data_IF_541800942204
#
_entry.id   IF_541800942204
#
_cell.length_a   1.000
_cell.length_b   1.000
_cell.length_c   1.000
_cell.angle_alpha   90.00
_cell.angle_beta   90.00
_cell.angle_gamma   90.00
#
_symmetry.space_group_name_H-M   'P 1'
#
loop_
_entity.id
_entity.type
_entity.pdbx_description
1 polymer ?
#
# COMPACT_ATOMS: atom_id res chain seq x y z
N UNK A 1 -10.47 -22.82 28.41
CA UNK A 1 -11.32 -22.92 27.11
C UNK A 1 -10.60 -23.57 26.19
N UNK A 2 -11.23 -24.56 25.45
CA UNK A 2 -10.42 -25.45 24.53
C UNK A 2 -10.20 -24.59 22.86
N UNK A 3 -9.14 -24.63 22.34
CA UNK A 3 -8.81 -23.69 21.38
C UNK A 3 -9.80 -24.15 20.31
N UNK A 4 -10.60 -23.41 19.66
CA UNK A 4 -11.57 -23.47 18.07
C UNK A 4 -10.49 -23.62 16.77
N UNK A 5 -10.62 -24.57 16.20
CA UNK A 5 -9.90 -24.59 15.09
C UNK A 5 -10.43 -25.04 13.64
N UNK A 6 -10.42 -24.16 12.46
CA UNK A 6 -11.01 -24.62 11.44
C UNK A 6 -10.01 -24.66 10.62
N UNK A 7 -10.35 -25.70 9.52
CA UNK A 7 -9.92 -26.56 8.33
C UNK A 7 -9.96 -26.02 7.22
N UNK A 8 -9.72 -25.89 6.56
CA UNK A 8 -9.99 -25.21 4.91
C UNK A 8 -9.32 -25.63 3.87
N UNK A 9 -9.82 -26.87 3.49
CA UNK A 9 -8.93 -27.26 2.05
C UNK A 9 -7.58 -28.20 2.74
N UNK A 10 -7.76 -29.02 4.27
CA UNK A 10 -6.78 -29.04 4.75
C UNK A 10 -7.50 -30.76 5.40
N UNK A 11 -7.06 -31.83 5.11
CA UNK A 11 -7.08 -33.20 5.60
C UNK A 11 -6.75 -33.36 6.67
N UNK A 12 -7.31 -32.73 7.74
CA UNK A 12 -6.99 -33.13 9.58
C UNK A 12 -8.07 -33.36 10.08
N UNK A 13 -8.25 -34.00 10.90
CA UNK A 13 -9.39 -34.80 11.61
C UNK A 13 -9.16 -34.94 13.30
N UNK A 14 -9.84 -34.20 14.03
CA UNK A 14 -9.58 -34.38 15.46
C UNK A 14 -11.20 -33.31 16.30
N UNK A 15 -11.25 -33.87 17.15
CA UNK A 15 -12.51 -33.19 17.89
C UNK A 15 -12.46 -31.97 18.02
N UNK A 16 -11.40 -31.22 18.44
CA UNK A 16 -11.20 -29.58 18.32
C UNK A 16 -10.95 -28.95 16.80
N UNK A 17 -10.98 -29.52 15.44
CA UNK A 17 -10.82 -29.33 14.79
C UNK A 17 -11.79 -29.42 13.24
N UNK A 18 -12.95 -28.44 13.36
CA UNK A 18 -13.91 -28.33 12.08
C UNK A 18 -13.50 -28.30 10.81
N UNK A 19 -14.11 -28.88 9.54
CA UNK A 19 -13.43 -28.91 8.66
C UNK A 19 -14.93 -28.18 7.86
N UNK A 20 -14.26 -27.30 6.96
CA UNK A 20 -15.25 -26.49 5.88
C UNK A 20 -14.92 -26.64 4.66
N UNK A 21 -15.22 -26.16 3.65
CA UNK A 21 -15.30 -25.41 2.27
C UNK A 21 -14.88 -24.11 2.48
N UNK A 22 -14.02 -23.83 1.09
CA UNK A 22 -14.00 -22.16 1.48
C UNK A 22 -14.64 -21.19 0.71
N UNK A 23 -16.12 -21.41 0.05
CA UNK A 23 -17.13 -21.30 -0.06
C UNK A 23 -18.33 -21.73 1.06
N UNK A 24 -18.18 -22.26 2.38
CA UNK A 24 -18.97 -22.51 3.04
C UNK A 24 -19.60 -20.81 3.77
N UNK A 25 -20.80 -21.32 4.41
CA UNK A 25 -21.23 -19.89 5.21
C UNK A 25 -20.18 -20.12 6.88
N UNK A 26 -19.69 -21.16 7.09
CA UNK A 26 -18.42 -20.67 8.35
C UNK A 26 -17.72 -19.46 8.45
N UNK A 27 -18.03 -18.76 9.06
CA UNK A 27 -17.19 -17.53 9.81
C UNK A 27 -15.75 -17.76 10.20
N UNK A 28 -14.82 -17.22 9.70
CA UNK A 28 -13.48 -17.25 10.02
C UNK A 28 -13.09 -17.06 11.29
N UNK A 29 -13.74 -15.86 11.77
CA UNK A 29 -13.54 -15.29 12.62
C UNK A 29 -14.28 -15.05 14.37
N UNK A 30 -14.90 -16.94 13.66
CA UNK A 30 -15.23 -16.95 15.33
C UNK A 30 -14.45 -18.45 15.63
N UNK A 31 -13.17 -18.73 14.98
CA UNK A 31 -12.26 -19.45 15.55
C UNK A 31 -11.09 -18.70 16.05
N UNK A 32 -10.14 -19.60 16.90
CA UNK A 32 -8.69 -19.18 17.15
C UNK A 32 -7.99 -19.30 16.36
N UNK A 33 -7.94 -20.44 15.26
CA UNK A 33 -6.93 -20.69 14.80
C UNK A 33 -6.91 -20.85 13.23
N UNK A 34 -7.31 -20.79 11.77
CA UNK A 34 -8.02 -21.25 11.07
C UNK A 34 -6.43 -21.85 9.95
N UNK A 35 -6.58 -23.05 9.34
CA UNK A 35 -5.66 -22.98 8.40
C UNK A 35 -6.36 -23.67 7.02
N UNK A 36 -5.80 -23.31 6.55
CA UNK A 36 -5.91 -22.81 5.20
C UNK A 36 -4.97 -23.42 3.89
N UNK A 37 -5.38 -24.44 3.20
CA UNK A 37 -4.50 -24.76 1.87
C UNK A 37 -5.18 -24.05 0.60
N UNK A 38 -4.20 -22.99 -0.03
CA UNK A 38 -4.89 -21.93 -0.92
C UNK A 38 -5.06 -22.87 -2.49
N UNK A 39 -4.48 -23.87 -2.36
CA UNK A 39 -4.81 -24.95 -3.59
C UNK A 39 -6.63 -24.91 -3.78
N UNK A 40 -7.04 -25.17 -2.44
CA UNK A 40 -8.78 -24.77 -2.61
C UNK A 40 -9.39 -23.59 -3.29
N UNK A 41 -8.72 -22.65 -3.12
CA UNK A 41 -8.94 -21.17 -4.00
C UNK A 41 -9.14 -21.18 -5.38
N UNK A 42 -7.70 -21.82 -5.42
CA UNK A 42 -7.35 -22.41 -7.49
C UNK A 42 -8.13 -23.51 -7.56
N UNK A 43 -9.06 -24.30 -7.00
CA UNK A 43 -9.92 -25.27 -7.43
C UNK A 43 -11.13 -24.59 -7.89
N UNK A 44 -11.54 -23.68 -7.00
CA UNK A 44 -13.05 -22.77 -7.43
C UNK A 44 -12.81 -22.50 -9.16
N UNK A 45 -12.23 -22.49 -9.64
CA UNK A 45 -12.06 -22.04 -11.25
C UNK A 45 -10.94 -22.81 -12.04
N UNK A 46 -10.83 -23.92 -11.67
CA UNK A 46 -9.35 -24.64 -12.50
C UNK A 46 -10.20 -25.63 -13.44
N UNK A 47 -11.93 -25.50 -13.54
CA UNK A 47 -12.77 -26.36 -14.48
C UNK A 47 -13.41 -25.06 -15.07
N UNK A 48 -12.98 -23.84 -14.95
CA UNK A 48 -14.11 -22.52 -15.95
C UNK A 48 -13.48 -22.72 -16.98
N UNK A 49 -12.31 -23.02 -17.62
CA UNK A 49 -11.36 -22.64 -19.33
C UNK A 49 -10.59 -21.93 -18.45
N UNK A 50 -9.35 -22.56 -19.22
CA UNK A 50 -7.79 -22.17 -19.02
C UNK A 50 -7.59 -20.69 -18.69
N UNK A 51 -6.18 -20.95 -17.94
CA UNK A 51 -5.58 -19.56 -18.18
C UNK A 51 -5.27 -18.43 -19.41
N UNK A 52 -6.26 -17.17 -19.18
CA UNK A 52 -6.68 -16.13 -20.05
C UNK A 52 -8.25 -15.99 -20.62
N UNK A 53 -9.10 -16.91 -20.24
CA UNK A 53 -10.32 -16.40 -20.68
C UNK A 53 -10.48 -15.52 -18.98
N UNK A 54 -11.53 -15.00 -20.12
CA UNK A 54 -12.39 -13.55 -19.42
C UNK A 54 -13.57 -13.97 -18.65
N UNK A 55 -13.51 -13.61 -17.27
CA UNK A 55 -14.81 -14.53 -16.71
C UNK A 55 -15.98 -13.47 -16.40
N UNK A 56 -16.67 -12.95 -17.75
CA UNK A 56 -17.33 -11.88 -18.12
C UNK A 56 -19.01 -12.98 -17.40
N UNK A 57 -18.66 -14.22 -16.87
CA UNK A 57 -19.94 -14.42 -16.54
C UNK A 57 -20.12 -13.95 -15.06
N UNK A 58 -21.21 -14.79 -14.67
CA UNK A 58 -21.90 -14.47 -13.18
C UNK A 58 -21.40 -15.88 -12.04
N UNK A 59 -20.39 -16.13 -12.52
CA UNK A 59 -19.97 -17.16 -11.95
C UNK A 59 -18.28 -16.49 -10.87
N UNK A 60 -17.67 -15.68 -12.18
CA UNK A 60 -16.59 -14.35 -12.14
C UNK A 60 -16.78 -13.56 -10.90
N UNK A 61 -18.38 -12.95 -10.97
CA UNK A 61 -18.63 -12.26 -9.63
C UNK A 61 -18.65 -12.76 -8.57
N UNK A 62 -19.57 -14.06 -8.25
CA UNK A 62 -19.66 -14.84 -7.38
C UNK A 62 -18.41 -15.68 -6.76
N UNK A 63 -17.45 -15.72 -7.61
CA UNK A 63 -16.15 -15.94 -6.71
C UNK A 63 -15.61 -14.87 -6.06
N UNK A 64 -15.61 -13.58 -7.02
CA UNK A 64 -15.08 -12.38 -6.26
C UNK A 64 -15.42 -11.70 -4.69
N UNK A 65 -17.21 -12.27 -4.97
CA UNK A 65 -17.92 -12.04 -3.54
C UNK A 65 -17.02 -12.96 -2.45
N UNK A 66 -17.05 -14.02 -3.08
CA UNK A 66 -16.61 -15.36 -2.10
C UNK A 66 -15.10 -15.14 -1.41
N UNK A 67 -14.40 -14.32 -2.49
CA UNK A 67 -12.85 -14.12 -1.81
C UNK A 67 -12.54 -12.93 -0.94
N UNK A 68 -13.73 -11.81 -1.25
CA UNK A 68 -13.52 -10.46 -0.57
C UNK A 68 -14.32 -11.08 0.82
N UNK A 69 -15.26 -11.66 0.82
CA UNK A 69 -15.96 -12.57 2.30
C UNK A 69 -14.94 -12.95 2.76
N UNK A 70 -13.84 -14.04 2.57
CA UNK A 70 -12.55 -14.63 3.38
C UNK A 70 -11.92 -13.47 3.36
N UNK A 71 -11.38 -12.38 2.72
CA UNK A 71 -10.55 -11.49 2.69
C UNK A 71 -11.13 -10.70 4.11
N UNK A 72 -12.04 -10.50 4.54
CA UNK A 72 -12.85 -9.93 5.47
C UNK A 72 -12.92 -10.58 6.82
N UNK A 73 -13.19 -11.65 6.72
CA UNK A 73 -13.06 -12.51 7.61
C UNK A 73 -11.67 -12.68 8.45
N UNK A 74 -10.57 -12.70 7.15
CA UNK A 74 -9.15 -13.32 7.97
C UNK A 74 -9.37 -11.71 8.78
N UNK A 75 -8.99 -10.71 8.19
CA UNK A 75 -8.81 -9.61 8.53
C UNK A 75 -9.78 -9.17 10.14
N UNK A 76 -10.96 -9.63 9.96
CA UNK A 76 -11.29 -9.73 11.01
C UNK A 76 -10.84 -11.10 12.30
N UNK A 77 -10.66 -11.85 12.15
CA UNK A 77 -9.87 -12.89 13.24
C UNK A 77 -8.32 -12.41 13.47
N UNK A 78 -7.92 -11.32 12.51
CA UNK A 78 -6.28 -11.35 12.81
C UNK A 78 -6.58 -9.68 13.80
N UNK A 79 -7.57 -8.98 13.63
CA UNK A 79 -7.67 -8.00 14.36
C UNK A 79 -8.53 -8.51 15.93
N UNK A 80 -8.75 -9.38 16.04
CA UNK A 80 -9.11 -10.22 17.53
C UNK A 80 -7.90 -11.14 18.26
N UNK A 81 -6.50 -10.91 17.25
CA UNK A 81 -5.45 -11.77 18.00
C UNK A 81 -5.46 -12.99 17.39
N UNK A 82 -6.40 -13.36 16.48
CA UNK A 82 -6.63 -15.30 15.91
C UNK A 82 -4.78 -15.45 15.07
N UNK A 83 -5.06 -16.84 15.12
CA UNK A 83 -3.70 -17.00 13.94
C UNK A 83 -4.47 -17.69 12.35
N UNK A 84 -3.48 -17.40 11.79
CA UNK A 84 -3.98 -18.08 10.14
C UNK A 84 -2.53 -18.81 9.92
N UNK A 85 -2.90 -20.04 9.52
CA UNK A 85 -2.19 -20.62 9.48
C UNK A 85 -2.06 -21.33 7.76
N UNK A 86 -1.56 -20.92 6.68
CA UNK A 86 -1.37 -20.91 5.45
C UNK A 86 0.00 -21.86 4.52
N UNK A 87 -0.87 -22.66 3.86
CA UNK A 87 -0.05 -23.74 3.13
C UNK A 87 1.07 -23.00 2.21
N UNK A 88 2.30 -22.81 2.02
CA UNK A 88 2.88 -22.12 0.75
C UNK A 88 2.79 -23.07 -0.30
N UNK A 89 2.05 -22.97 -1.33
CA UNK A 89 2.13 -23.42 -2.42
C UNK A 89 2.18 -22.28 -3.11
N UNK A 90 2.23 -23.15 -4.69
CA UNK A 90 2.39 -21.97 -6.21
C UNK A 90 1.52 -21.44 -5.87
N UNK A 91 1.53 -20.45 -6.52
CA UNK A 91 0.40 -19.14 -7.04
C UNK A 91 -0.60 -20.05 -7.97
N UNK A 92 0.31 -20.25 -9.31
CA UNK A 92 -1.23 -21.47 -9.55
C UNK A 92 -1.50 -20.20 -10.84
N UNK A 93 -2.50 -20.82 -11.85
CA UNK A 93 -3.26 -19.99 -13.35
C UNK A 93 -4.08 -18.84 -11.99
N UNK A 94 -3.84 -17.47 -12.63
CA UNK A 94 -4.74 -16.83 -11.91
C UNK A 94 -5.90 -16.56 -12.48
N UNK A 95 -7.27 -16.00 -12.11
CA UNK A 95 -8.25 -15.98 -12.83
C UNK A 95 -8.36 -14.39 -13.32
N UNK A 96 -9.14 -14.26 -14.27
CA UNK A 96 -9.25 -12.54 -15.02
C UNK A 96 -11.06 -12.44 -15.11
N UNK A 97 -11.81 -11.80 -14.04
CA UNK A 97 -12.77 -11.23 -13.37
C UNK A 97 -12.95 -10.19 -14.12
N UNK A 98 -13.98 -9.44 -15.07
CA UNK A 98 -14.00 -8.87 -15.76
C UNK A 98 -15.80 -8.16 -15.15
N UNK A 99 -15.36 -6.80 -14.82
CA UNK A 99 -16.72 -6.02 -13.78
C UNK A 99 -17.21 -5.18 -14.36
N UNK A 100 -18.54 -5.04 -14.78
CA UNK A 100 -18.81 -3.51 -15.53
C UNK A 100 -19.56 -2.80 -14.77
N UNK A 101 -19.02 -2.00 -14.28
CA UNK A 101 -19.56 -0.98 -13.88
C UNK A 101 -20.73 -0.19 -13.99
N UNK A 102 -21.42 0.39 -13.09
CA UNK A 102 -23.12 1.24 -13.32
C UNK A 102 -22.82 2.60 -14.39
N UNK A 103 -21.67 3.43 -14.35
CA UNK A 103 -20.67 3.92 -15.56
C UNK A 103 -20.87 3.49 -16.48
N UNK A 104 -20.61 1.77 -16.63
CA UNK A 104 -20.23 1.53 -17.94
C UNK A 104 -18.73 0.76 -18.63
N UNK A 105 -17.93 2.09 -17.56
CA UNK A 105 -16.40 1.06 -17.00
C UNK A 105 -16.15 -0.11 -17.24
N UNK A 106 -15.64 -1.08 -17.29
CA UNK A 106 -15.04 -2.41 -17.19
C UNK A 106 -13.76 -2.34 -15.82
N UNK A 107 -13.72 -2.80 -15.30
CA UNK A 107 -13.00 -2.73 -14.55
C UNK A 107 -12.24 -4.55 -14.54
N UNK A 108 -10.83 -5.08 -14.43
CA UNK A 108 -10.88 -6.27 -14.32
C UNK A 108 -9.99 -6.62 -13.01
N UNK A 109 -9.82 -7.54 -12.47
CA UNK A 109 -9.80 -8.11 -11.17
C UNK A 109 -9.10 -9.67 -11.16
N UNK A 110 -7.89 -9.40 -10.61
CA UNK A 110 -7.02 -10.57 -11.22
C UNK A 110 -7.08 -11.16 -9.90
N UNK A 111 -7.50 -12.76 -9.67
CA UNK A 111 -7.66 -13.97 -8.86
C UNK A 111 -6.70 -14.72 -9.00
N UNK A 112 -6.10 -15.29 -7.54
CA UNK A 112 -5.12 -16.04 -7.66
C UNK A 112 -4.94 -17.03 -5.81
N UNK A 113 -4.60 -17.94 -5.91
CA UNK A 113 -4.04 -18.66 -4.87
C UNK A 113 -4.43 -18.22 -3.34
N UNK A 114 -4.12 -16.69 -3.23
CA UNK A 114 -3.80 -15.96 -2.37
C UNK A 114 -4.67 -14.57 -1.99
N UNK A 115 -5.35 -14.49 -2.95
CA UNK A 115 -6.31 -13.09 -3.04
C UNK A 115 -7.41 -13.24 -1.92
N UNK A 116 -7.59 -13.69 -1.31
CA UNK A 116 -8.17 -13.69 0.07
C UNK A 116 -7.81 -13.70 1.15
N UNK A 117 -6.04 -13.27 0.91
CA UNK A 117 -5.37 -13.02 2.17
C UNK A 117 -5.61 -11.49 2.07
N UNK A 118 -5.78 -10.84 3.64
CA UNK A 118 -5.42 -9.00 3.63
C UNK A 118 -4.96 -8.33 3.27
N UNK A 119 -5.15 -7.21 2.52
CA UNK A 119 -4.11 -6.50 2.04
C UNK A 119 -3.20 -5.44 2.86
N UNK A 120 -2.84 -5.34 3.96
CA UNK A 120 -1.49 -5.28 4.55
C UNK A 120 -0.88 -5.08 3.86
N UNK A 121 0.27 -4.00 4.24
CA UNK A 121 1.99 -4.31 3.59
C UNK A 121 2.54 -4.89 3.51
N UNK A 122 2.71 -5.99 4.78
CA UNK A 122 3.15 -7.64 4.71
C UNK A 122 3.05 -8.35 4.07
N UNK A 123 1.40 -8.52 3.98
CA UNK A 123 1.34 -10.06 2.93
C UNK A 123 0.86 -9.25 1.42
N UNK A 124 0.63 -8.01 1.22
CA UNK A 124 0.64 -7.45 -0.44
C UNK A 124 2.15 -7.57 -1.01
N UNK A 125 3.47 -7.42 -0.51
CA UNK A 125 4.29 -7.71 -1.03
C UNK A 125 4.71 -8.60 -1.01
N UNK A 126 4.39 -10.19 -0.59
CA UNK A 126 4.19 -11.66 -0.38
C UNK A 126 4.88 -12.03 -2.23
N UNK A 127 6.14 -12.44 -2.77
CA UNK A 127 6.46 -13.05 -4.38
C UNK A 127 6.56 -14.18 -4.21
N UNK A 128 5.64 -15.32 -4.26
CA UNK A 128 5.74 -16.61 -4.77
C UNK A 128 5.73 -17.21 -5.30
N UNK A 129 7.30 -17.58 -5.62
CA UNK A 129 7.85 -18.51 -6.69
C UNK A 129 7.72 -19.78 -6.77
N UNK A 130 7.26 -20.87 -7.76
CA UNK A 130 7.25 -22.62 -7.70
C UNK A 130 8.81 -23.10 -7.72
N UNK A 131 8.53 -24.30 -6.90
CA UNK A 131 10.38 -24.93 -6.81
C UNK A 131 9.96 -25.53 -5.62
N UNK A 132 10.28 -26.60 -5.76
CA UNK A 132 10.13 -28.30 -5.03
C UNK A 132 11.23 -28.88 -4.87
N UNK A 133 11.05 -29.46 -3.72
CA UNK A 133 12.48 -30.00 -3.06
C UNK A 133 11.60 -31.13 -1.41
N UNK A 134 13.15 -31.27 -0.74
CA UNK A 134 12.28 -31.82 0.34
C UNK A 134 13.28 -31.60 1.46
N UNK A 135 14.55 -31.03 1.25
CA UNK A 135 15.44 -30.24 2.36
C UNK A 135 15.47 -29.06 2.55
N UNK A 136 14.26 -28.84 3.89
CA UNK A 136 13.83 -27.56 4.95
C UNK A 136 14.56 -27.51 5.89
N UNK A 137 15.31 -26.39 6.27
CA UNK A 137 16.78 -25.85 7.52
C UNK A 137 15.39 -25.40 8.25
N UNK A 138 15.93 -25.04 9.45
CA UNK A 138 15.63 -24.39 10.34
C UNK A 138 16.59 -23.08 11.13
N UNK A 139 15.29 -22.03 10.69
CA UNK A 139 16.16 -20.67 10.81
C UNK A 139 15.60 -20.25 12.20
N UNK A 140 14.52 -20.94 12.98
CA UNK A 140 14.28 -20.77 13.77
C UNK A 140 14.25 -22.10 14.67
N UNK A 141 14.57 -22.88 15.35
CA UNK A 141 13.54 -24.25 16.09
C UNK A 141 12.63 -24.11 17.49
N UNK A 142 12.38 -22.78 17.72
CA UNK A 142 11.67 -22.53 18.33
C UNK A 142 10.43 -22.26 18.24
N UNK A 143 10.07 -21.45 16.70
CA UNK A 143 9.21 -20.81 16.50
C UNK A 143 7.74 -22.38 16.60
N UNK A 144 7.03 -21.64 16.95
CA UNK A 144 5.65 -22.45 16.41
C UNK A 144 5.56 -23.21 15.43
N UNK A 145 5.65 -22.68 14.34
CA UNK A 145 5.58 -23.16 12.43
C UNK A 145 7.03 -24.21 13.05
N UNK A 146 7.84 -24.08 13.32
CA UNK A 146 9.42 -25.04 12.64
C UNK A 146 8.39 -26.62 14.23
N UNK A 147 8.09 -26.18 15.08
CA UNK A 147 7.67 -27.33 16.13
C UNK A 147 6.37 -27.85 15.27
N UNK A 148 5.55 -27.11 14.68
CA UNK A 148 4.70 -27.98 13.77
C UNK A 148 4.81 -28.88 12.86
N UNK A 149 5.95 -28.55 12.12
CA UNK A 149 6.82 -29.36 10.92
C UNK A 149 7.44 -30.15 11.37
N UNK A 150 7.88 -30.40 12.53
CA UNK A 150 8.85 -31.39 13.22
C UNK A 150 7.34 -32.80 13.57
N UNK A 151 6.64 -32.07 14.29
CA UNK A 151 5.42 -32.96 14.87
C UNK A 151 4.88 -33.73 13.58
N UNK A 152 5.06 -32.66 12.44
CA UNK A 152 4.16 -33.85 11.21
C UNK A 152 5.34 -34.32 10.45
N UNK A 153 6.64 -34.15 10.48
CA UNK A 153 7.24 -34.73 10.30
C UNK A 153 7.40 -36.59 10.83
N UNK A 154 7.04 -36.23 11.94
CA UNK A 154 6.98 -37.56 12.95
C UNK A 154 8.47 -37.97 13.78
N UNK A 155 8.86 -36.21 13.93
CA UNK A 155 9.90 -36.67 15.37
C UNK A 155 10.88 -35.21 15.38
N UNK A 156 11.89 -34.89 16.08
CA UNK A 156 12.56 -34.25 16.05
C UNK A 156 13.58 -34.66 15.26
N UNK A 157 14.13 -33.63 14.04
CA UNK A 157 15.18 -34.27 12.84
C UNK A 157 16.59 -34.22 13.59
N UNK A 158 17.55 -34.61 13.69
CA UNK A 158 19.01 -34.76 14.11
C UNK A 158 19.63 -33.65 13.40
N UNK A 159 19.84 -32.43 13.72
CA UNK A 159 20.67 -31.01 13.32
C UNK A 159 19.62 -29.90 12.66
N UNK A 160 18.42 -30.32 12.89
CA UNK A 160 17.23 -29.06 12.64
C UNK A 160 17.05 -29.22 10.92
N UNK A 161 17.10 -30.12 10.40
CA UNK A 161 16.96 -30.69 8.78
C UNK A 161 15.93 -31.77 8.70
N UNK A 162 14.43 -30.97 8.48
CA UNK A 162 13.89 -31.82 8.00
C UNK A 162 13.88 -33.02 7.54
N UNK A 163 13.55 -34.18 7.75
CA UNK A 163 13.97 -35.35 5.98
C UNK A 163 12.85 -35.15 5.44
N UNK A 164 13.30 -36.30 4.54
CA UNK A 164 12.00 -36.74 3.40
C UNK A 164 10.60 -36.27 3.27
N UNK A 165 10.28 -36.34 4.94
CA UNK A 165 8.70 -36.22 5.37
C UNK A 165 8.10 -34.84 4.91
N UNK A 166 9.04 -33.67 4.65
CA UNK A 166 8.78 -32.47 4.46
C UNK A 166 8.87 -31.70 3.33
N UNK A 167 7.97 -32.03 2.13
CA UNK A 167 8.23 -31.54 0.94
C UNK A 167 7.66 -29.86 0.74
N UNK A 168 8.48 -29.19 0.25
CA UNK A 168 7.96 -27.82 -0.42
C UNK A 168 7.47 -27.96 -1.62
N UNK A 169 7.09 -27.18 -2.20
CA UNK A 169 6.10 -26.93 -3.63
C UNK A 169 6.30 -25.08 -3.89
N UNK A 170 6.86 -24.79 -2.98
CA UNK A 170 6.88 -22.75 -3.41
C UNK A 170 7.91 -22.29 -1.87
N UNK A 171 8.17 -21.06 -2.81
CA UNK A 171 8.98 -19.80 -1.95
C UNK A 171 8.61 -18.74 -2.15
N UNK A 172 9.21 -18.34 -1.28
CA UNK A 172 9.86 -16.44 -1.19
C UNK A 172 10.81 -16.41 -2.05
N UNK A 173 10.30 -15.35 -2.99
CA UNK A 173 11.17 -15.53 -3.87
C UNK A 173 11.09 -13.46 -3.98
N UNK A 174 11.47 -12.55 -2.63
CA UNK A 174 11.54 -11.58 -2.44
C UNK A 174 13.46 -11.39 -2.27
N UNK A 175 13.03 -10.32 -3.00
CA UNK A 175 15.08 -9.85 -2.97
C UNK A 175 15.05 -9.38 -1.48
N UNK A 176 13.98 -8.36 -0.77
CA UNK A 176 14.63 -7.96 0.58
C UNK A 176 13.02 -8.55 0.92
N UNK A 177 13.13 -8.76 2.20
CA UNK A 177 12.36 -9.28 3.40
C UNK A 177 11.87 -8.28 4.11
N UNK A 178 10.54 -8.02 4.41
CA UNK A 178 10.10 -6.56 5.20
C UNK A 178 10.30 -7.22 6.35
N UNK A 179 10.42 -5.71 7.12
CA UNK A 179 11.54 -6.15 8.68
C UNK A 179 10.41 -6.79 9.84
N UNK A 180 8.99 -6.71 9.14
CA UNK A 180 7.79 -7.16 10.38
C UNK A 180 7.41 -9.02 9.82
N UNK A 181 8.75 -9.41 8.55
CA UNK A 181 8.55 -11.27 8.70
C UNK A 181 9.69 -11.77 9.37
N UNK A 182 9.69 -12.82 10.22
CA UNK A 182 10.47 -13.55 10.63
C UNK A 182 10.24 -14.72 10.08
N UNK A 183 11.55 -14.92 9.43
CA UNK A 183 11.76 -16.54 8.56
C UNK A 183 11.90 -17.47 9.65
N UNK A 184 11.52 -18.49 9.76
CA UNK A 184 11.38 -19.97 9.91
C UNK A 184 12.43 -21.27 9.89
N UNK A 185 11.86 -21.45 8.48
CA UNK A 185 12.57 -22.24 8.13
C UNK A 185 12.48 -21.85 6.20
N UNK A 186 14.47 -22.22 5.54
CA UNK A 186 14.79 -22.20 4.33
C UNK A 186 14.54 -23.25 3.58
N UNK A 187 14.80 -23.01 2.54
CA UNK A 187 15.61 -24.30 1.36
C UNK A 187 17.39 -24.31 1.50
N UNK A 188 17.90 -25.62 1.07
CA UNK A 188 19.18 -25.19 1.08
C UNK A 188 20.15 -24.25 0.58
N UNK A 189 19.22 -23.77 -0.04
CA UNK A 189 19.57 -21.88 -1.09
C UNK A 189 19.25 -20.99 -0.29
N UNK A 190 18.78 -21.37 0.95
CA UNK A 190 18.58 -19.53 1.42
C UNK A 190 17.19 -19.47 1.49
N UNK A 191 16.13 -19.91 0.26
CA UNK A 191 14.93 -19.25 0.08
C UNK A 191 14.09 -19.62 1.43
N UNK A 192 12.95 -18.57 2.12
CA UNK A 192 12.11 -18.93 2.84
C UNK A 192 11.58 -19.89 2.16
N UNK A 193 10.95 -20.83 3.34
CA UNK A 193 9.73 -21.75 2.87
C UNK A 193 8.85 -21.78 4.15
N UNK A 194 9.16 -21.55 5.31
CA UNK A 194 8.13 -21.05 6.31
C UNK A 194 8.54 -19.96 7.14
N UNK A 195 7.75 -18.79 7.35
CA UNK A 195 8.09 -17.41 8.15
C UNK A 195 6.59 -17.17 8.64
N UNK A 196 6.42 -16.48 9.64
CA UNK A 196 5.33 -15.59 10.18
C UNK A 196 5.26 -14.59 10.02
N UNK A 197 4.50 -13.40 9.97
CA UNK A 197 4.15 -12.28 10.02
C UNK A 197 3.46 -11.51 10.69
N UNK A 198 3.17 -10.53 11.33
CA UNK A 198 2.83 -10.03 12.62
C UNK A 198 1.47 -8.55 11.47
N UNK A 199 0.15 -9.34 11.72
CA UNK A 199 -0.50 -8.17 11.16
C UNK A 199 -1.75 -7.87 12.64
N UNK A 200 -2.07 -6.95 12.70
CA UNK A 200 -2.30 -6.05 13.79
C UNK A 200 -2.45 -6.78 15.02
N UNK A 201 -3.15 -7.39 16.08
CA UNK A 201 -3.37 -8.24 16.42
C UNK A 201 -2.79 -9.29 16.65
N UNK A 202 -2.88 -9.96 15.68
CA UNK A 202 -2.67 -11.34 14.90
C UNK A 202 -1.79 -11.89 14.65
N UNK A 203 -1.99 -13.25 13.93
CA UNK A 203 -0.02 -13.66 13.52
C UNK A 203 -1.09 -14.19 12.06
N UNK A 204 0.14 -14.32 11.09
CA UNK A 204 -0.12 -14.74 9.81
C UNK A 204 1.06 -15.94 9.62
N UNK A 205 0.90 -17.16 10.02
CA UNK A 205 1.79 -17.95 9.29
C UNK A 205 2.12 -18.81 8.40
N UNK A 206 3.04 -19.01 7.17
CA UNK A 206 3.26 -19.82 6.58
C UNK A 206 3.83 -20.92 6.60
N UNK A 207 3.59 -22.50 6.23
CA UNK A 207 4.42 -23.46 5.96
C UNK A 207 4.29 -24.54 4.38
N UNK A 208 5.36 -25.09 4.93
CA UNK A 208 5.29 -25.86 3.40
C UNK A 208 4.02 -26.76 3.43
N UNK A 209 3.16 -27.54 2.80
CA UNK A 209 2.62 -28.53 2.38
C UNK A 209 2.71 -30.06 3.11
N UNK A 210 1.78 -29.77 3.70
CA UNK A 210 1.63 -30.78 4.79
C UNK A 210 1.02 -32.01 3.95
N UNK A 211 2.36 -33.20 3.87
CA UNK A 211 1.81 -34.23 3.20
C UNK A 211 2.67 -35.70 3.99
N UNK A 212 2.18 -36.79 3.74
CA UNK A 212 2.66 -38.07 4.28
C UNK A 212 2.46 -38.80 5.27
N UNK A 213 0.86 -37.58 5.88
CA UNK A 213 0.58 -38.05 7.36
C UNK A 213 -0.82 -38.59 7.11
N UNK A 214 -1.41 -39.52 8.68
CA UNK A 214 -3.04 -39.39 7.92
C UNK A 214 -3.43 -38.95 8.24
N UNK A 215 -4.89 -38.50 8.53
CA UNK A 215 -5.84 -37.21 8.64
C UNK A 215 -6.14 -37.50 9.92
N UNK A 216 -5.76 -38.41 10.98
CA UNK A 216 -6.14 -38.21 12.48
C UNK A 216 -5.01 -38.04 13.47
N UNK A 217 -3.84 -38.11 12.10
CA UNK A 217 -2.30 -38.53 12.85
C UNK A 217 -1.72 -36.76 12.41
N UNK A 218 -2.49 -36.23 11.38
CA UNK A 218 -1.93 -34.79 11.47
C UNK A 218 -3.04 -33.82 11.96
N UNK A 219 -3.98 -34.28 12.56
CA UNK A 219 -4.90 -33.97 13.21
C UNK A 219 -4.13 -33.74 14.66
N UNK A 220 -4.15 -34.50 15.24
CA UNK A 220 -3.25 -34.85 16.50
C UNK A 220 -2.08 -34.26 17.02
N UNK A 221 -1.45 -33.57 15.58
CA UNK A 221 -0.10 -33.10 15.67
C UNK A 221 -0.33 -31.71 15.66
N UNK A 222 -1.50 -31.07 15.09
CA UNK A 222 -2.10 -29.52 14.85
C UNK A 222 -2.16 -29.22 15.90
N UNK A 223 -3.33 -30.00 16.53
CA UNK A 223 -3.92 -29.32 17.86
C UNK A 223 -2.89 -29.45 18.63
N UNK A 224 -1.79 -30.74 19.25
CA UNK A 224 -0.83 -30.80 19.89
C UNK A 224 -0.23 -29.61 20.20
N UNK A 225 0.20 -28.82 18.77
CA UNK A 225 0.94 -27.67 18.43
C UNK A 225 0.29 -26.51 18.86
N UNK A 226 -0.51 -26.32 18.23
CA UNK A 226 -1.37 -24.84 18.11
C UNK A 226 -2.18 -25.14 18.99
N UNK A 227 -3.28 -25.97 20.20
CA UNK A 227 -3.38 -26.18 21.57
C UNK A 227 -2.56 -25.04 21.61
N UNK A 228 -2.89 -23.79 22.93
CA UNK A 228 -1.45 -22.97 23.80
C UNK A 228 -0.68 -23.95 24.24
N UNK A 229 0.48 -24.14 23.50
CA UNK A 229 1.43 -24.93 25.01
C UNK A 229 1.45 -23.80 25.74
N UNK A 230 0.66 -23.88 27.10
CA UNK A 230 0.37 -23.16 28.01
C UNK A 230 1.67 -21.69 28.47
N UNK A 231 1.13 -20.90 27.41
CA UNK A 231 0.86 -19.65 27.91
C UNK A 231 0.07 -19.86 29.66
N UNK A 232 0.77 -20.05 30.52
CA UNK A 232 -0.08 -20.96 31.72
C UNK A 232 -0.90 -20.62 31.94
N UNK A 233 -2.37 -21.04 32.04
CA UNK A 233 -3.64 -20.66 32.35
C UNK A 233 -3.37 -19.32 32.97
N UNK A 234 -4.20 -18.37 32.53
CA UNK A 234 -4.50 -17.50 33.79
C UNK A 234 -5.30 -17.97 34.51
N UNK A 235 -5.23 -18.47 35.75
CA UNK A 235 -5.14 -18.28 37.11
C UNK A 235 -4.75 -16.85 37.64
N UNK A 236 -6.14 -16.69 37.40
CA UNK A 236 -5.83 -14.68 37.68
C UNK A 236 -5.11 -14.99 39.12
N UNK A 237 -3.91 -14.68 39.04
CA UNK A 237 -2.75 -14.48 39.91
C UNK A 237 -3.35 -14.13 40.74
N UNK A 238 -3.20 -15.00 41.79
CA UNK A 238 -4.26 -14.78 43.58
C UNK A 238 -3.77 -13.50 44.15
N UNK A 239 -4.62 -13.00 45.16
CA UNK A 239 -4.55 -11.04 45.38
C UNK A 239 -2.80 -11.39 45.70
N UNK A 240 -2.26 -12.28 46.50
CA UNK A 240 -1.01 -11.69 47.65
C UNK A 240 -0.11 -12.14 46.14
N UNK A 241 -0.11 -12.48 45.04
CA UNK A 241 0.74 -12.86 44.50
C UNK A 241 1.72 -11.55 43.76
N UNK A 242 0.86 -10.67 44.17
CA UNK A 242 1.46 -8.75 43.76
C UNK A 242 2.55 -8.68 44.80
N UNK A 243 2.17 -9.08 45.98
CA UNK A 243 3.63 -9.08 47.03
C UNK A 243 4.84 -10.25 46.51
N UNK A 244 4.53 -10.74 45.38
CA UNK A 244 6.16 -12.07 45.08
C UNK A 244 6.46 -11.39 44.07
N UNK A 245 6.95 -10.38 44.28
CA UNK A 245 7.77 -9.62 43.24
C UNK A 245 9.72 -10.23 43.33
N UNK A 246 9.92 -10.98 42.26
CA UNK A 246 11.43 -11.25 41.63
C UNK A 246 12.45 -10.02 42.00
N UNK A 247 13.62 -10.25 42.17
CA UNK A 247 14.58 -8.97 42.34
C UNK A 247 14.65 -8.49 40.78
N UNK A 248 14.69 -7.29 40.72
CA UNK A 248 14.69 -6.27 39.20
C UNK A 248 13.08 -6.39 38.65
N UNK A 249 12.13 -7.45 39.00
CA UNK A 249 11.07 -7.51 38.51
C UNK A 249 9.60 -6.22 38.15
N UNK A 250 10.40 -5.40 39.55
CA UNK A 250 9.83 -4.40 39.96
C UNK A 250 10.37 -2.88 38.73
N UNK A 251 11.67 -2.80 38.87
CA UNK A 251 12.28 -1.90 37.92
C UNK A 251 11.96 -1.83 36.73
N UNK A 252 11.89 -3.40 35.95
CA UNK A 252 11.52 -3.58 34.90
C UNK A 252 9.58 -2.85 34.66
N UNK A 253 9.05 -3.50 35.79
CA UNK A 253 7.24 -2.69 35.33
C UNK A 253 7.28 -1.36 35.35
N UNK A 254 8.06 -0.90 36.16
CA UNK A 254 8.46 0.58 35.70
C UNK A 254 9.17 1.07 34.42
N UNK A 255 9.74 0.91 34.22
CA UNK A 255 10.48 0.48 32.49
C UNK A 255 9.76 0.76 31.73
N UNK A 256 8.61 -0.22 31.50
CA UNK A 256 7.62 -0.67 30.49
C UNK A 256 6.97 0.66 29.93
N UNK A 257 5.59 1.32 31.08
CA UNK A 257 5.43 2.09 30.23
C UNK A 257 6.25 3.82 30.11
N UNK A 258 7.43 3.80 30.51
CA UNK A 258 8.68 4.76 30.16
C UNK A 258 8.70 4.57 29.34
N UNK A 259 8.95 3.84 28.49
CA UNK A 259 9.46 2.88 27.13
C UNK A 259 8.51 2.95 26.41
N UNK A 260 7.33 2.66 26.33
CA UNK A 260 6.22 2.64 25.55
C UNK A 260 5.60 3.95 25.47
N UNK A 261 5.91 4.97 26.45
CA UNK A 261 5.37 6.42 25.90
C UNK A 261 6.64 6.69 24.77
N UNK A 262 7.60 6.83 24.83
CA UNK A 262 9.25 6.60 23.87
C UNK A 262 8.95 5.94 22.49
N UNK A 263 7.76 5.24 22.49
CA UNK A 263 7.62 4.47 21.43
C UNK A 263 6.49 5.05 20.79
N UNK A 264 5.65 5.58 21.51
CA UNK A 264 4.59 6.26 21.06
C UNK A 264 5.07 8.11 20.50
N UNK A 265 5.83 8.70 21.12
CA UNK A 265 6.03 9.58 20.80
C UNK A 265 7.02 9.52 19.34
N UNK A 266 7.83 8.75 19.28
CA UNK A 266 8.62 8.31 17.99
C UNK A 266 8.13 7.78 16.89
N UNK A 267 6.70 7.69 17.49
CA UNK A 267 5.98 7.13 16.49
C UNK A 267 5.12 8.59 15.43
N UNK A 268 4.81 9.09 16.20
CA UNK A 268 3.70 10.39 16.31
C UNK A 268 4.80 11.65 15.10
N UNK A 269 6.18 11.62 15.85
CA UNK A 269 7.61 12.16 14.78
C UNK A 269 7.66 11.66 13.58
N UNK A 270 7.78 10.45 13.25
CA UNK A 270 7.32 9.64 12.13
C UNK A 270 6.45 10.29 11.62
N UNK A 271 5.48 9.44 11.69
CA UNK A 271 4.02 10.04 10.87
C UNK A 271 4.13 11.44 10.72
N UNK A 272 4.32 12.23 11.45
CA UNK A 272 4.73 14.28 11.02
C UNK A 272 5.70 14.47 10.25
N UNK A 273 7.09 13.68 9.67
CA UNK A 273 8.11 13.76 9.19
C UNK A 273 7.42 13.35 7.55
N UNK A 274 6.79 11.90 7.78
CA UNK A 274 6.66 11.24 6.67
C UNK A 274 5.41 12.04 6.24
N UNK A 275 4.36 13.16 6.72
CA UNK A 275 3.54 13.24 6.34
C UNK A 275 4.11 14.96 5.68
N UNK A 276 5.02 15.28 5.75
CA UNK A 276 5.97 16.54 5.63
C UNK A 276 6.74 16.64 4.45
N UNK A 277 7.65 14.69 4.14
CA UNK A 277 8.41 14.44 3.34
C UNK A 277 7.28 14.15 1.59
N UNK A 278 5.98 13.62 2.01
CA UNK A 278 4.98 13.58 1.06
C UNK A 278 4.55 14.65 0.67
N UNK A 279 4.04 15.72 1.71
CA UNK A 279 3.79 17.14 0.95
C UNK A 279 4.79 18.03 0.45
N UNK A 280 6.39 17.96 0.90
CA UNK A 280 7.44 18.55 -0.43
C UNK A 280 7.53 17.41 -1.66
N UNK A 281 6.64 15.88 -1.41
CA UNK A 281 7.34 15.32 -2.75
C UNK A 281 6.41 15.76 -3.50
N UNK A 282 5.29 15.89 -3.74
CA UNK A 282 3.80 16.64 -4.24
C UNK A 282 4.44 17.49 -5.17
N UNK A 283 5.41 18.63 -4.32
CA UNK A 283 5.64 19.65 -5.23
C UNK A 283 6.58 19.03 -6.52
N UNK A 284 7.82 18.46 -6.26
CA UNK A 284 8.38 17.91 -7.43
C UNK A 284 7.74 17.48 -8.63
N UNK A 285 6.33 16.94 -8.67
CA UNK A 285 5.45 16.61 -9.81
C UNK A 285 5.47 17.94 -11.04
N UNK A 286 5.70 19.33 -10.18
CA UNK A 286 6.26 20.74 -11.10
C UNK A 286 6.93 20.18 -12.37
N UNK A 287 8.17 19.45 -12.09
CA UNK A 287 9.04 19.55 -12.89
C UNK A 287 8.79 17.95 -13.81
N UNK A 288 8.22 16.75 -13.38
CA UNK A 288 8.19 15.53 -14.15
C UNK A 288 7.08 15.18 -14.28
N UNK A 289 5.71 15.79 -14.21
CA UNK A 289 4.84 14.91 -14.44
C UNK A 289 4.41 14.99 -15.84
N UNK A 290 3.90 13.72 -16.25
CA UNK A 290 4.02 13.03 -17.27
C UNK A 290 2.20 13.84 -17.92
N UNK A 291 1.16 13.72 -17.34
CA UNK A 291 0.02 14.10 -17.71
C UNK A 291 -0.79 15.51 -17.10
N UNK A 292 -1.24 16.57 -17.13
CA UNK A 292 -2.02 17.38 -16.64
C UNK A 292 -2.89 16.87 -15.30
N UNK A 293 -3.28 15.55 -15.53
CA UNK A 293 -3.62 14.99 -13.94
C UNK A 293 -2.75 14.92 -13.36
N UNK A 294 -1.57 14.48 -13.55
CA UNK A 294 -0.97 14.68 -12.44
C UNK A 294 -0.45 15.63 -12.05
N UNK A 295 0.16 16.66 -13.04
CA UNK A 295 0.76 18.25 -13.05
C UNK A 295 -0.47 19.19 -12.17
N UNK A 296 -1.52 18.44 -12.07
CA UNK A 296 -2.81 19.37 -11.20
C UNK A 296 -2.39 19.09 -9.40
N UNK A 297 -1.49 18.19 -9.53
CA UNK A 297 -1.79 17.47 -8.11
C UNK A 297 -0.57 18.19 -7.53
N UNK A 298 0.54 18.82 -8.35
CA UNK A 298 1.95 19.63 -8.07
C UNK A 298 1.46 20.85 -8.27
N UNK A 299 0.33 21.43 -8.84
CA UNK A 299 0.24 23.12 -9.34
C UNK A 299 -0.46 23.14 -7.75
N UNK A 300 -1.54 22.07 -7.36
CA UNK A 300 -2.38 22.50 -6.43
C UNK A 300 -1.41 22.73 -4.84
N UNK A 301 -0.87 21.86 -5.16
CA UNK A 301 0.00 21.91 -3.56
C UNK A 301 1.28 23.36 -3.41
N UNK A 302 1.80 23.53 -4.95
CA UNK A 302 2.03 25.12 -4.76
C UNK A 302 1.29 25.72 -4.60
N UNK A 303 0.24 25.96 -5.13
CA UNK A 303 -0.99 27.35 -5.20
C UNK A 303 -0.93 27.28 -3.22
N UNK A 304 -1.63 26.04 -2.87
CA UNK A 304 -1.67 26.17 -1.60
C UNK A 304 -0.38 26.71 -0.57
N UNK A 305 0.41 26.51 -0.77
CA UNK A 305 1.76 27.02 -0.08
C UNK A 305 1.46 28.43 -0.45
N UNK A 306 1.42 28.82 -1.69
CA UNK A 306 1.23 30.37 -2.04
C UNK A 306 0.18 31.01 -1.32
N UNK A 307 -0.92 30.42 -0.69
CA UNK A 307 -1.99 30.83 -0.31
C UNK A 307 -2.98 30.97 -0.80
N UNK A 308 -3.37 30.31 -1.86
CA UNK A 308 -4.77 29.78 -2.37
C UNK A 308 -5.64 29.11 -1.66
N UNK A 309 -6.50 28.97 -1.89
CA UNK A 309 -7.69 27.93 -1.89
C UNK A 309 -7.80 27.65 -3.24
N UNK A 310 -7.43 25.76 -3.69
CA UNK A 310 -7.31 25.27 -4.80
C UNK A 310 -8.73 24.25 -4.68
N UNK A 311 -9.96 24.81 -5.89
CA UNK A 311 -10.76 23.54 -5.80
C UNK A 311 -10.65 22.74 -7.81
N UNK A 312 -10.82 21.72 -7.43
CA UNK A 312 -10.96 20.75 -8.95
C UNK A 312 -11.80 21.07 -9.44
N UNK A 313 -12.01 21.04 -10.92
CA UNK A 313 -12.98 21.26 -11.52
C UNK A 313 -14.01 19.92 -11.42
N UNK A 314 -15.27 19.45 -11.33
CA UNK A 314 -15.49 18.08 -11.88
C UNK A 314 -15.63 17.27 -12.88
N UNK A 315 -14.57 16.61 -13.49
CA UNK A 315 -15.06 16.46 -14.51
C UNK A 315 -13.67 16.65 -15.67
N UNK A 316 -12.59 17.63 -15.03
CA UNK A 316 -12.29 18.25 -15.52
C UNK A 316 -10.63 17.96 -15.15
N UNK A 317 -9.59 16.95 -15.32
CA UNK A 317 -8.91 16.43 -14.87
C UNK A 317 -6.98 17.84 -14.94
N UNK A 318 -7.28 18.21 -16.06
CA UNK A 318 -6.63 19.34 -16.73
C UNK A 318 -6.83 20.92 -16.01
N UNK A 319 -7.36 21.15 -15.32
CA UNK A 319 -7.88 22.31 -15.23
C UNK A 319 -8.30 22.60 -13.49
N UNK A 320 -8.26 23.41 -12.77
CA UNK A 320 -8.17 24.01 -11.14
C UNK A 320 -9.15 24.89 -11.34
N UNK A 321 -9.39 25.45 -10.28
CA UNK A 321 -9.94 26.72 -9.78
C UNK A 321 -9.22 27.35 -8.98
N UNK A 322 -8.94 28.58 -8.59
CA UNK A 322 -7.81 29.09 -7.69
C UNK A 322 -8.56 30.33 -6.98
N UNK A 323 -8.24 31.03 -5.97
CA UNK A 323 -8.95 31.90 -5.42
C UNK A 323 -8.52 32.39 -3.78
N UNK A 324 -8.03 34.05 -4.16
CA UNK A 324 -7.21 33.85 -2.97
C UNK A 324 -7.96 35.67 -2.21
N UNK A 325 -8.72 35.59 -1.50
CA UNK A 325 -9.30 36.30 -0.84
C UNK A 325 -10.79 36.97 -2.25
N UNK A 326 -10.80 37.97 -2.92
CA UNK A 326 -11.82 38.51 -4.14
C UNK A 326 -11.51 38.16 -4.98
N UNK A 327 -10.32 37.50 -5.30
CA UNK A 327 -9.31 37.33 -6.95
C UNK A 327 -9.87 35.59 -6.81
N UNK A 328 -10.57 35.65 -7.47
CA UNK A 328 -10.56 34.01 -8.43
C UNK A 328 -10.29 33.70 -9.80
N UNK A 329 -9.01 33.20 -9.72
CA UNK A 329 -8.57 32.69 -11.49
C UNK A 329 -8.93 30.74 -11.87
N UNK A 330 -9.14 30.96 -13.25
CA UNK A 330 -9.44 29.57 -13.45
C UNK A 330 -8.13 28.77 -14.09
N UNK A 331 -7.07 27.83 -13.71
CA UNK A 331 -5.87 27.37 -14.03
C UNK A 331 -6.16 26.22 -15.24
N UNK A 332 -5.66 26.53 -16.16
CA UNK A 332 -5.18 25.40 -17.46
C UNK A 332 -4.07 24.39 -17.23
N UNK A 333 -3.93 23.35 -17.16
CA UNK A 333 -3.01 22.56 -16.77
C UNK A 333 -2.47 21.95 -18.57
N UNK A 334 -0.84 22.02 -18.74
CA UNK A 334 -0.24 21.68 -19.93
C UNK A 334 0.85 20.66 -20.09
N UNK A 335 0.83 19.57 -20.14
CA UNK A 335 2.37 19.01 -19.97
C UNK A 335 3.23 18.88 -21.74
N UNK A 336 4.29 18.77 -22.39
CA UNK A 336 4.80 18.54 -23.19
C UNK A 336 6.04 18.25 -23.63
N UNK A 337 6.49 17.73 -24.51
CA UNK A 337 8.10 16.99 -24.58
C UNK A 337 8.81 18.31 -25.37
N UNK A 338 8.43 19.26 -25.69
CA UNK A 338 8.93 20.40 -25.89
C UNK A 338 8.27 21.67 -25.65
N UNK A 339 8.09 22.83 -26.33
CA UNK A 339 7.38 23.67 -26.43
C UNK A 339 5.54 23.93 -26.17
N UNK A 340 5.21 24.26 -25.51
CA UNK A 340 3.97 24.23 -25.80
C UNK A 340 3.24 25.37 -26.38
N UNK A 341 2.28 24.69 -27.42
CA UNK A 341 1.91 25.30 -28.16
C UNK A 341 -0.01 26.15 -27.94
N UNK A 342 -0.85 26.35 -29.60
CA UNK A 342 -1.43 26.60 -28.88
C UNK A 342 -3.15 26.49 -28.59
N UNK A 343 -3.22 25.07 -28.18
CA UNK A 343 -3.98 24.32 -27.49
C UNK A 343 -4.58 24.60 -26.12
N UNK A 344 -3.31 25.06 -25.46
CA UNK A 344 -3.99 25.15 -23.66
C UNK A 344 -4.87 27.04 -23.85
N UNK A 345 -4.44 28.18 -24.81
CA UNK A 345 -4.98 28.74 -24.95
C UNK A 345 -6.21 29.05 -25.62
N UNK A 346 -6.90 27.76 -26.76
CA UNK A 346 -7.75 28.07 -26.62
C UNK A 346 -8.89 27.19 -25.88
N UNK A 347 -8.33 25.85 -24.67
CA UNK A 347 -8.76 25.31 -23.64
C UNK A 347 -9.50 26.36 -22.95
N UNK A 348 -8.21 27.31 -22.51
CA UNK A 348 -8.65 28.33 -21.33
C UNK A 348 -9.96 29.38 -21.71
N UNK A 349 -9.70 29.82 -22.99
CA UNK A 349 -10.87 30.67 -23.71
C UNK A 349 -12.04 30.14 -23.69
N UNK A 350 -12.72 28.63 -23.92
CA UNK A 350 -13.85 28.07 -23.78
C UNK A 350 -14.03 28.45 -22.43
N UNK A 351 -13.18 27.82 -21.52
CA UNK A 351 -13.50 27.64 -20.19
C UNK A 351 -14.22 28.58 -19.41
N UNK A 352 -13.36 29.79 -19.83
CA UNK A 352 -13.68 31.54 -19.12
C UNK A 352 -14.77 32.13 -20.10
N UNK A 353 -15.59 31.54 -21.10
CA UNK A 353 -16.62 32.18 -21.37
C UNK A 353 -18.15 31.10 -21.30
N UNK A 354 -17.72 30.15 -20.12
CA UNK A 354 -18.65 29.45 -19.02
C UNK A 354 -19.22 30.50 -17.89
N UNK A 355 -20.75 30.56 -17.92
CA UNK A 355 -21.38 31.11 -17.00
C UNK A 355 -21.06 30.80 -15.58
N UNK A 356 -20.33 31.94 -14.54
CA UNK A 356 -19.79 31.83 -13.42
C UNK A 356 -18.32 31.34 -13.71
N UNK A 357 -17.62 31.53 -14.50
CA UNK A 357 -16.30 31.34 -14.98
C UNK A 357 -15.58 32.57 -14.10
N UNK A 358 -14.10 32.18 -13.71
CA UNK A 358 -13.28 33.44 -12.99
C UNK A 358 -13.00 34.08 -13.92
N UNK A 359 -12.97 35.60 -14.01
CA UNK A 359 -12.76 36.78 -14.70
C UNK A 359 -10.91 36.58 -14.93
N UNK A 360 -9.79 35.62 -14.23
CA UNK A 360 -8.70 35.85 -14.72
C UNK A 360 -8.75 34.04 -15.31
N UNK A 361 -8.01 33.64 -16.45
CA UNK A 361 -6.99 32.70 -17.38
C UNK A 361 -5.47 32.71 -16.63
N UNK A 362 -5.31 31.42 -16.10
CA UNK A 362 -4.30 31.05 -15.70
C UNK A 362 -3.51 29.86 -16.89
N UNK A 363 -2.42 29.94 -17.45
CA UNK A 363 -1.53 28.50 -17.61
C UNK A 363 -0.66 28.16 -17.50
N UNK A 364 -0.40 27.20 -16.52
CA UNK A 364 0.70 26.45 -16.29
C UNK A 364 1.24 25.45 -16.70
N UNK A 365 2.69 25.47 -17.04
CA UNK A 365 3.13 24.43 -18.08
C UNK A 365 4.52 23.88 -17.64
N UNK A 366 4.31 22.63 -17.97
CA UNK A 366 5.59 21.55 -17.61
C UNK A 366 5.74 21.30 -19.33
N UNK A 367 6.76 22.39 -20.01
CA UNK A 367 7.27 22.27 -21.29
C UNK A 367 8.98 21.38 -20.56
N UNK A 368 9.11 20.17 -21.80
CA UNK A 368 10.55 20.25 -21.87
C UNK A 368 10.34 18.75 -20.82
N UNK A 369 9.44 18.32 -20.23
CA UNK A 369 9.19 18.02 -19.16
C UNK A 369 10.86 16.62 -19.14
N UNK A 370 10.92 16.01 -20.17
CA UNK A 370 12.16 14.91 -20.09
C UNK A 370 13.45 15.65 -19.84
N UNK A 371 13.76 16.76 -19.62
CA UNK A 371 15.00 17.51 -20.06
C UNK A 371 15.14 17.77 -18.39
N UNK A 372 16.56 18.33 -17.71
CA UNK A 372 16.74 18.77 -16.70
C UNK A 372 16.22 20.12 -16.53
N UNK A 373 15.78 20.94 -15.51
CA UNK A 373 15.50 22.24 -15.84
C UNK A 373 16.22 23.23 -15.76
N UNK A 374 17.35 22.76 -16.13
CA UNK A 374 18.27 24.07 -16.49
C UNK A 374 18.81 23.54 -18.47
N UNK A 375 18.60 23.41 -18.83
CA UNK A 375 18.50 22.63 -20.06
C UNK A 375 17.41 22.85 -20.74
N UNK A 376 16.31 23.17 -20.52
CA UNK A 376 14.76 23.42 -21.24
C UNK A 376 14.77 24.49 -21.63
N UNK A 377 14.13 25.13 -23.00
CA UNK A 377 14.29 25.73 -23.86
C UNK A 377 12.79 26.56 -23.29
N UNK A 378 12.44 27.89 -24.79
CA UNK A 378 11.89 28.17 -24.07
C UNK A 378 9.88 27.39 -23.76
N UNK A 379 9.46 27.56 -22.48
CA UNK A 379 8.26 26.80 -22.42
C UNK A 379 6.94 26.98 -23.03
N UNK A 380 7.05 28.11 -23.74
CA UNK A 380 5.41 28.75 -24.46
C UNK A 380 5.94 29.08 -25.99
N UNK A 381 5.07 28.91 -26.87
CA UNK A 381 5.69 29.56 -28.16
C UNK A 381 5.29 30.66 -28.31
N UNK A 382 6.01 31.60 -29.50
CA UNK A 382 6.07 33.35 -29.54
C UNK A 382 4.15 33.30 -30.07
N UNK A 383 3.52 32.46 -30.61
CA UNK A 383 2.16 32.55 -30.87
C UNK A 383 1.27 32.00 -29.75
N UNK A 384 1.06 31.56 -29.14
CA UNK A 384 0.64 31.44 -27.25
C UNK A 384 1.34 32.51 -26.56
N UNK A 385 2.25 32.99 -26.60
CA UNK A 385 2.92 34.18 -25.72
C UNK A 385 1.75 35.70 -26.03
N UNK A 386 1.49 35.73 -27.75
CA UNK A 386 1.24 36.95 -28.17
C UNK A 386 -0.78 36.58 -27.92
N UNK A 387 -0.81 35.66 -27.85
CA UNK A 387 -2.22 34.89 -27.86
C UNK A 387 -3.08 35.12 -26.18
N UNK A 388 -1.68 35.22 -24.98
CA UNK A 388 -1.95 35.15 -24.08
C UNK A 388 -1.87 36.56 -23.79
N UNK A 389 -1.35 37.59 -24.05
CA UNK A 389 -1.42 38.61 -23.98
C UNK A 389 -2.40 39.80 -24.47
N UNK A 390 -3.66 39.32 -25.75
CA UNK A 390 -4.20 39.79 -25.97
C UNK A 390 -5.95 39.80 -25.78
N UNK A 391 -5.65 38.48 -24.41
CA UNK A 391 -6.91 37.92 -23.85
C UNK A 391 -6.03 37.79 -21.83
N UNK A 392 -5.55 38.53 -21.63
CA UNK A 392 -5.18 39.13 -20.68
C UNK A 392 -4.71 37.71 -19.66
N UNK A 393 -4.52 36.45 -20.39
CA UNK A 393 -4.42 35.50 -19.52
C UNK A 393 -2.94 35.31 -19.12
N UNK A 394 -2.68 34.79 -17.88
CA UNK A 394 -0.82 34.57 -17.19
C UNK A 394 -0.61 33.24 -17.56
N UNK A 395 1.04 33.48 -18.28
CA UNK A 395 1.32 32.08 -18.36
C UNK A 395 2.86 31.58 -17.31
N UNK A 396 2.31 30.56 -16.98
CA UNK A 396 3.16 30.42 -15.48
C UNK A 396 4.36 29.39 -15.84
N UNK A 397 5.02 29.37 -16.27
CA UNK A 397 6.38 28.17 -16.16
C UNK A 397 6.43 27.05 -14.71
N UNK A 398 6.38 25.90 -14.91
CA UNK A 398 6.96 25.36 -13.64
C UNK A 398 7.78 25.31 -13.20
N UNK A 399 9.43 25.24 -14.11
CA UNK A 399 10.26 26.01 -13.04
C UNK A 399 10.34 26.99 -12.37
N UNK A 400 9.95 27.99 -13.09
CA UNK A 400 9.83 29.52 -12.44
C UNK A 400 9.14 29.14 -10.98
N UNK A 401 7.64 28.14 -11.26
CA UNK A 401 7.05 28.21 -10.20
C UNK A 401 7.44 27.62 -9.24
N UNK A 402 8.23 26.15 -9.44
CA UNK A 402 9.02 25.38 -8.58
C UNK A 402 10.10 26.17 -7.67
N UNK A 403 11.10 27.66 -8.14
CA UNK A 403 12.15 27.89 -7.82
C UNK A 403 11.81 29.14 -6.44
N UNK A 404 10.02 29.37 -7.17
CA UNK A 404 9.68 30.39 -6.16
C UNK A 404 8.56 29.56 -4.57
N UNK A 405 8.41 28.35 -4.86
CA UNK A 405 8.08 27.31 -3.59
C UNK A 405 9.35 27.10 -3.03
N UNK A 406 10.20 26.83 -3.71
CA UNK A 406 11.12 25.85 -3.11
C UNK A 406 12.02 27.37 -1.90
N UNK A 407 11.96 28.56 -2.65
CA UNK A 407 12.30 29.87 -1.66
C UNK A 407 11.59 30.27 -0.45
N UNK A 408 10.24 30.04 -1.03
CA UNK A 408 8.93 30.25 0.53
C UNK A 408 9.46 29.14 1.08
N UNK A 409 9.85 27.33 1.01
CA UNK A 409 9.35 26.15 1.71
C UNK A 409 11.04 26.42 2.43
N UNK A 410 12.43 27.23 1.87
CA UNK A 410 13.56 27.65 2.87
C UNK A 410 13.30 28.45 3.76
N UNK A 411 12.86 29.63 3.38
CA UNK A 411 12.24 30.44 4.34
C UNK A 411 11.00 31.23 3.71
N UNK A 412 10.00 31.03 5.10
CA UNK A 412 8.80 31.32 5.23
C UNK A 412 9.22 33.02 5.10
N UNK A 413 8.23 33.27 3.67
CA UNK A 413 8.20 35.01 3.78
C UNK A 413 6.85 35.35 3.06
N UNK A 414 6.59 35.75 3.88
CA UNK A 414 5.10 36.59 3.43
C UNK A 414 5.22 37.68 2.48
N UNK A 415 5.53 38.59 2.24
CA UNK A 415 5.94 39.24 1.75
C UNK A 415 6.38 38.58 0.23
N UNK A 416 7.07 38.12 0.20
CA UNK A 416 7.64 37.33 -1.41
C UNK A 416 6.32 36.55 -1.89
N UNK A 417 5.58 36.28 -0.50
CA UNK A 417 4.56 35.03 -0.70
C UNK A 417 3.00 35.75 -1.32
N UNK A 418 2.88 37.36 -1.19
CA UNK A 418 1.91 38.19 -1.12
C UNK A 418 2.49 38.74 -2.70
N UNK A 419 3.68 38.66 -3.44
CA UNK A 419 4.01 39.43 -4.49
C UNK A 419 4.30 38.19 -5.20
N UNK A 420 4.66 36.87 -5.30
CA UNK A 420 4.48 36.12 -6.28
C UNK A 420 2.89 35.51 -6.55
N UNK A 421 2.03 35.87 -5.80
CA UNK A 421 0.28 35.74 -5.94
C UNK A 421 -0.27 36.64 -6.73
N UNK A 422 0.53 38.25 -6.63
CA UNK A 422 0.05 39.48 -7.25
C UNK A 422 0.82 38.59 -8.89
N UNK A 423 1.91 38.52 -8.84
CA UNK A 423 2.39 38.10 -10.34
C UNK A 423 1.95 37.10 -11.52
N UNK A 424 0.84 36.14 -10.23
CA UNK A 424 0.62 35.11 -11.24
C UNK A 424 -0.89 35.97 -11.58
N UNK A 425 -1.53 36.42 -10.69
CA UNK A 425 -3.31 37.27 -10.87
C UNK A 425 -3.34 38.61 -11.55
N UNK A 426 -2.03 38.75 -11.94
CA UNK A 426 -2.01 40.50 -12.29
C UNK A 426 -1.15 40.15 -14.01
N UNK A 427 -0.58 38.85 -14.43
CA UNK A 427 0.62 39.15 -15.34
C UNK A 427 -0.48 38.64 -17.03
N UNK A 428 -0.02 39.24 -18.04
CA UNK A 428 -0.50 39.46 -19.40
C UNK A 428 0.85 38.66 -20.18
N UNK A 429 0.43 37.64 -20.02
CA UNK A 429 1.46 36.92 -21.13
C UNK A 429 2.03 35.98 -19.52
N UNK A 430 3.73 36.04 -20.52
CA UNK A 430 4.49 34.86 -19.47
C UNK A 430 4.65 35.86 -18.13
N UNK A 431 4.40 34.69 -17.17
CA UNK A 431 4.76 35.33 -15.54
C UNK A 431 6.37 35.57 -15.38
N UNK A 432 6.59 36.78 -15.00
CA UNK A 432 8.22 37.12 -14.37
C UNK A 432 8.54 36.64 -12.98
N UNK A 433 8.31 35.24 -13.16
CA UNK A 433 8.17 35.34 -11.56
C UNK A 433 10.33 34.93 -11.40
N UNK A 434 10.86 34.10 -12.32
CA UNK A 434 12.47 34.25 -12.06
C UNK A 434 12.90 35.63 -11.83
N UNK A 435 12.34 36.75 -12.55
CA UNK A 435 12.75 38.31 -12.62
C UNK A 435 12.35 38.85 -10.90
N UNK A 436 11.26 38.18 -10.35
CA UNK A 436 10.80 38.74 -9.05
C UNK A 436 12.37 38.14 -8.08
N UNK A 437 12.81 36.78 -8.02
CA UNK A 437 13.63 35.91 -7.41
C UNK A 437 14.81 36.22 -7.27
N UNK A 438 14.96 36.76 -8.35
CA UNK A 438 16.46 37.85 -8.68
C UNK A 438 16.63 38.68 -8.24
N UNK A 439 15.29 40.49 -8.51
CA UNK A 439 15.49 41.02 -7.64
C UNK A 439 15.97 40.98 -5.92
N UNK A 440 14.98 40.00 -5.24
CA UNK A 440 14.75 39.86 -4.08
C UNK A 440 16.14 39.35 -3.49
N UNK A 441 16.55 38.85 -4.35
CA UNK A 441 18.46 37.85 -4.13
C UNK A 441 19.47 39.43 -3.83
N UNK A 442 19.20 40.25 -5.32
CA UNK A 442 20.05 41.39 -5.22
C UNK A 442 19.99 42.62 -4.07
N UNK A 443 18.58 42.77 -3.38
CA UNK A 443 18.44 43.33 -2.44
C UNK A 443 18.96 42.76 -1.04
N UNK A 444 19.52 41.72 -1.18
CA UNK A 444 19.73 41.17 0.30
C UNK A 444 21.37 40.99 0.37
N UNK A 445 21.87 41.75 -0.70
CA UNK A 445 23.27 41.80 -1.21
C UNK A 445 24.03 43.25 -1.22
#
# INVERSE_FOLDING_TARGET
>A
MSVRILAVGVDARHEAIEQATIDSDVSFADYDVVLVDPAVVTALWAGVGGAGRSGDSQVGRNLLHVIQRRRREVAALLATGGKLLCMLRPVGAPLRVRQRRSDGAATTSVLHAYSWLPSEAGVAQLVIAEGSGTKVVAADERHLAWRLMQALAGGTPAGGICGDALAYEAYVANDQLAAEWHVVATTALGHPVAFDLRVGKGQVIFIPPMSGQAPDERGRALVGVLAPTHDVPKTAPPPWLTHCLLPGQAEVAERIPVVAEQVQRRQAELDDLNARHQALSRLNLLLYASSPAELAIGVAAAFELLGFTVSPIPGEADCLDVACGDATARVVLATVDGTVDSDPYWRATQLLEEDGAPPKGVIVANAHRTKHPRERGLPFSDLLRRGAHHKSLALVDTVALTLAVARLVERPDDDLRAQVRAAILDAEGPCQLQTLLARDAAAES
#
